data_IF_287110218678
#
_entry.id   IF_287110218678
#
_cell.length_a   1.000
_cell.length_b   1.000
_cell.length_c   1.000
_cell.angle_alpha   90.00
_cell.angle_beta   90.00
_cell.angle_gamma   90.00
#
_symmetry.space_group_name_H-M   'P 1'
#
loop_
_entity.id
_entity.type
_entity.pdbx_description
1 polymer ?
#
# COMPACT_ATOMS: atom_id res chain seq x y z
N UNK A 1 -7.20 -12.21 3.00
CA UNK A 1 -6.56 -12.59 4.67
C UNK A 1 -7.67 -11.36 4.80
N UNK A 2 -8.12 -11.24 6.46
CA UNK A 2 -8.82 -10.25 6.98
C UNK A 2 -7.76 -9.19 7.80
N UNK A 3 -8.06 -8.65 7.90
CA UNK A 3 -7.06 -7.29 8.59
C UNK A 3 -7.53 -5.92 9.11
N UNK A 4 -6.69 -5.14 9.20
CA UNK A 4 -7.54 -4.02 10.12
C UNK A 4 -7.25 -2.87 9.27
N UNK A 5 -7.58 -2.04 8.90
CA UNK A 5 -6.99 -0.80 8.31
C UNK A 5 -5.38 0.14 9.13
N UNK A 6 -4.91 0.19 8.76
CA UNK A 6 -3.64 0.69 9.46
C UNK A 6 -3.76 2.47 9.41
N UNK A 7 -3.66 3.07 7.64
CA UNK A 7 -3.77 4.17 7.38
C UNK A 7 -4.44 4.45 6.38
N UNK A 8 -5.05 5.75 6.03
CA UNK A 8 -6.43 6.28 5.26
C UNK A 8 -5.96 7.35 5.04
N UNK A 9 -5.42 8.03 3.76
CA UNK A 9 -5.32 9.30 3.30
C UNK A 9 -6.33 9.56 2.10
N UNK A 10 -6.97 10.76 3.06
CA UNK A 10 -8.33 11.22 2.17
C UNK A 10 -8.39 12.47 1.27
N UNK A 11 -6.87 13.04 1.60
CA UNK A 11 -6.95 14.26 0.80
C UNK A 11 -5.40 14.01 0.10
N UNK A 12 -5.63 14.44 -1.58
CA UNK A 12 -4.68 14.45 -2.32
C UNK A 12 -3.42 15.69 -2.05
N UNK A 13 -2.23 15.84 -1.02
CA UNK A 13 -1.84 16.87 -1.10
C UNK A 13 -0.57 16.93 -2.27
N UNK A 14 -0.64 16.01 -3.40
CA UNK A 14 0.60 15.94 -4.29
C UNK A 14 0.71 17.21 -5.27
N UNK A 15 1.95 17.74 -5.02
CA UNK A 15 2.07 18.65 -5.92
C UNK A 15 3.37 18.48 -7.12
N UNK A 16 3.12 18.96 -8.28
CA UNK A 16 4.07 18.29 -9.23
C UNK A 16 5.34 19.57 -8.99
N UNK A 17 4.86 20.20 -8.67
CA UNK A 17 6.45 21.58 -8.50
C UNK A 17 7.21 20.99 -7.68
N UNK A 18 7.06 20.67 -6.29
CA UNK A 18 7.43 19.96 -5.36
C UNK A 18 8.00 18.30 -5.48
N UNK A 19 7.08 17.62 -6.18
CA UNK A 19 7.17 16.18 -6.01
C UNK A 19 7.91 15.23 -4.88
N UNK A 20 7.19 15.56 -3.30
CA UNK A 20 7.41 14.72 -2.22
C UNK A 20 7.15 13.03 -2.44
N UNK A 21 8.02 12.26 -2.26
CA UNK A 21 7.32 11.32 -2.16
C UNK A 21 6.73 11.10 -1.40
N UNK A 22 6.21 11.17 -0.19
CA UNK A 22 5.23 10.75 0.22
C UNK A 22 4.07 11.18 -0.18
N UNK A 23 3.88 12.12 -0.56
CA UNK A 23 2.06 12.82 -1.22
C UNK A 23 2.06 12.08 -2.95
N UNK A 24 3.05 11.07 -3.37
CA UNK A 24 2.89 10.48 -4.92
C UNK A 24 1.77 9.78 -4.50
N UNK A 25 0.85 8.95 -3.63
CA UNK A 25 0.23 8.23 -3.39
C UNK A 25 -1.11 8.48 -3.58
N UNK A 26 -1.41 10.24 -3.70
CA UNK A 26 -2.49 10.49 -3.67
C UNK A 26 -3.32 10.39 -2.63
N UNK A 27 -4.89 9.97 -2.83
CA UNK A 27 -6.23 8.95 -2.14
C UNK A 27 -5.34 7.60 -2.07
N UNK A 28 -5.11 7.10 -0.10
CA UNK A 28 -4.60 6.02 -0.57
C UNK A 28 -5.63 5.26 1.02
N UNK A 29 -4.76 3.80 0.41
CA UNK A 29 -6.28 3.36 2.27
C UNK A 29 -4.74 2.00 2.03
N UNK A 30 -4.32 1.68 3.37
CA UNK A 30 -3.38 0.21 3.97
C UNK A 30 -4.61 -0.43 4.96
N UNK A 31 -3.95 -1.71 4.63
CA UNK A 31 -4.32 -2.86 5.83
C UNK A 31 -3.37 -3.52 5.97
N UNK A 32 -2.90 -4.10 7.98
CA UNK A 32 -2.28 -4.39 8.35
C UNK A 32 -3.07 -6.07 7.86
N UNK A 33 -2.83 -7.46 7.44
CA UNK A 33 -3.14 -8.15 7.20
C UNK A 33 -3.02 -8.96 8.99
N UNK A 34 -4.15 -10.24 9.20
CA UNK A 34 -3.51 -11.14 10.34
C UNK A 34 -2.53 -11.80 10.10
N UNK A 35 -2.01 -12.06 8.69
CA UNK A 35 -0.43 -12.46 8.76
C UNK A 35 0.73 -11.29 8.83
N UNK A 36 0.45 -10.57 9.42
CA UNK A 36 1.39 -9.18 9.64
C UNK A 36 2.13 -8.65 8.27
N UNK A 37 1.40 -8.93 7.53
CA UNK A 37 1.56 -7.99 6.56
C UNK A 37 1.19 -6.73 6.17
N UNK A 38 1.96 -5.29 5.51
CA UNK A 38 1.09 -4.32 5.31
C UNK A 38 0.77 -4.30 3.49
N UNK A 39 -0.73 -3.99 3.30
CA UNK A 39 -1.10 -4.14 1.84
C UNK A 39 -1.33 -2.76 1.89
N UNK A 40 -0.51 -1.76 0.85
CA UNK A 40 -1.17 -0.78 0.45
C UNK A 40 -1.48 -0.55 -1.11
N UNK A 41 -2.80 -0.10 -1.16
CA UNK A 41 -3.53 0.73 -2.19
C UNK A 41 -3.80 2.00 -2.24
N UNK A 42 -3.15 2.52 -3.70
CA UNK A 42 -2.73 4.37 -4.06
C UNK A 42 -3.39 4.44 -5.24
N UNK A 43 -3.79 5.71 -5.79
CA UNK A 43 -4.17 6.41 -6.96
C UNK A 43 -5.75 6.31 -6.48
N UNK A 44 -6.20 6.12 -5.31
CA UNK A 44 -7.77 6.06 -5.83
C UNK A 44 -8.68 7.42 -5.85
N UNK A 45 -10.05 6.84 -6.99
CA UNK A 45 -10.67 8.23 -7.13
C UNK A 45 -11.36 8.56 -5.49
N UNK A 46 -11.68 7.55 -5.46
CA UNK A 46 -12.06 7.71 -3.87
C UNK A 46 -12.27 6.29 -2.48
N UNK A 47 -12.36 6.89 -1.87
CA UNK A 47 -12.18 5.59 -0.72
C UNK A 47 -13.95 5.17 0.48
N UNK A 48 -13.96 4.43 0.11
CA UNK A 48 -15.38 4.05 0.68
C UNK A 48 -15.84 4.64 1.98
N UNK A 49 -17.28 4.79 2.35
CA UNK A 49 -17.61 5.60 3.45
C UNK A 49 -17.43 4.48 4.46
N UNK A 50 -16.91 5.13 5.81
CA UNK A 50 -16.37 4.33 7.15
C UNK A 50 -14.68 3.71 7.20
N UNK A 51 -14.39 3.68 5.93
CA UNK A 51 -12.63 3.48 6.08
C UNK A 51 -12.33 3.89 6.61
N UNK A 52 -11.60 4.08 8.00
CA UNK A 52 -10.79 4.73 8.73
C UNK A 52 -9.45 3.80 9.79
N UNK A 53 -8.29 4.31 10.18
CA UNK A 53 -7.53 3.61 10.86
C UNK A 53 -8.34 2.71 11.98
N UNK A 54 -7.82 1.49 12.00
CA UNK A 54 -8.30 0.46 13.24
C UNK A 54 -9.95 0.04 13.02
N UNK A 55 -10.13 0.28 11.46
CA UNK A 55 -11.64 -0.95 11.13
C UNK A 55 -10.95 -2.32 10.81
N UNK A 56 -11.69 -3.14 11.59
CA UNK A 56 -11.45 -4.46 11.00
C UNK A 56 -12.37 -4.80 9.62
N UNK A 57 -11.37 -5.33 8.71
CA UNK A 57 -11.89 -5.61 7.27
C UNK A 57 -11.84 -7.30 6.98
N UNK A 58 -12.56 -7.26 6.00
CA UNK A 58 -12.69 -8.95 5.66
C UNK A 58 -11.97 -9.10 4.54
N UNK A 59 -11.51 -10.01 3.94
CA UNK A 59 -10.99 -10.16 2.47
C UNK A 59 -12.23 -10.01 1.53
N UNK A 60 -11.90 -9.57 0.17
CA UNK A 60 -12.90 -8.89 -0.39
C UNK A 60 -13.98 -8.02 -0.06
N UNK A 61 -13.60 -7.27 1.02
CA UNK A 61 -14.24 -6.15 1.41
C UNK A 61 -14.27 -5.27 0.25
N UNK A 62 -15.03 -4.07 0.06
CA UNK A 62 -14.46 -2.61 -0.81
C UNK A 62 -13.77 -1.63 -0.18
N UNK A 63 -13.06 -1.58 -0.21
CA UNK A 63 -12.09 -0.21 0.40
C UNK A 63 -12.33 1.09 -0.38
N UNK A 64 -12.23 0.70 -1.43
CA UNK A 64 -12.28 2.32 -2.49
C UNK A 64 -12.28 1.90 -4.17
N UNK A 65 -12.16 3.14 -4.85
CA UNK A 65 -12.26 2.95 -6.02
C UNK A 65 -11.25 3.49 -6.86
N UNK A 66 -10.82 2.67 -7.66
CA UNK A 66 -9.48 3.15 -8.78
C UNK A 66 -9.69 4.46 -9.36
N UNK A 67 -8.79 5.24 -9.53
CA UNK A 67 -8.30 6.51 -10.04
C UNK A 67 -6.95 6.96 -10.61
N UNK A 68 -6.77 8.07 -10.45
CA UNK A 68 -5.33 8.65 -11.10
C UNK A 68 -4.94 9.52 -9.70
N UNK A 69 -5.29 9.65 -8.78
CA UNK A 69 -5.14 10.99 -7.60
C UNK A 69 -3.52 10.83 -7.37
N UNK A 70 -3.14 11.61 -6.92
CA UNK A 70 -1.39 11.64 -6.65
C UNK A 70 -0.97 11.78 -7.96
N UNK A 71 0.42 11.41 -7.95
CA UNK A 71 1.25 11.14 -9.23
C UNK A 71 0.84 10.62 -10.48
N UNK A 72 -0.27 9.54 -10.16
CA UNK A 72 -0.59 9.32 -11.32
C UNK A 72 -1.42 9.93 -12.24
N UNK A 73 -1.70 11.61 -11.87
CA UNK A 73 -2.85 12.46 -12.50
C UNK A 73 -2.82 12.65 -14.07
N UNK A 74 -1.87 12.38 -14.41
CA UNK A 74 -1.42 12.04 -16.14
C UNK A 74 -1.33 10.88 -16.87
N UNK A 75 -1.63 9.83 -15.54
CA UNK A 75 -1.56 8.49 -16.52
C UNK A 75 -3.02 7.91 -16.64
N UNK A 76 -3.59 6.65 -17.20
CA UNK A 76 -4.46 5.76 -17.47
C UNK A 76 -5.03 5.84 -15.55
N UNK A 77 -6.52 5.51 -15.16
CA UNK A 77 -6.35 4.91 -14.14
C UNK A 77 -5.64 3.48 -13.59
N UNK A 78 -5.42 3.21 -12.47
CA UNK A 78 -4.99 1.61 -12.25
C UNK A 78 -4.64 2.17 -10.57
N UNK A 79 -4.72 1.10 -10.06
CA UNK A 79 -4.22 1.00 -8.83
C UNK A 79 -2.62 0.26 -8.59
N UNK A 80 -1.79 1.39 -7.57
CA UNK A 80 -0.72 1.18 -7.30
C UNK A 80 -0.71 0.19 -5.80
N UNK A 81 -0.10 -1.19 -5.91
CA UNK A 81 -0.40 -2.16 -4.76
C UNK A 81 0.86 -2.44 -4.26
N UNK A 82 0.89 -2.50 -3.31
CA UNK A 82 2.02 -2.37 -2.45
C UNK A 82 2.47 -3.63 -1.25
N UNK A 83 3.54 -3.93 -1.50
CA UNK A 83 3.52 -5.32 -0.24
C UNK A 83 4.36 -4.98 0.84
N UNK A 84 4.36 -4.75 2.37
CA UNK A 84 5.31 -4.54 2.66
C UNK A 84 5.36 -4.84 4.11
N UNK A 85 6.32 -4.37 5.20
CA UNK A 85 5.74 -4.36 7.21
C UNK A 85 5.06 -3.41 7.19
N UNK A 86 5.06 -3.23 8.70
CA UNK A 86 4.35 -1.82 9.25
C UNK A 86 5.56 -1.07 9.91
N UNK A 87 5.76 -0.31 9.78
CA UNK A 87 6.52 0.59 10.46
C UNK A 87 6.28 2.60 10.55
N UNK A 88 6.47 2.73 11.40
CA UNK A 88 6.60 4.32 11.77
C UNK A 88 5.88 4.80 10.43
N UNK A 89 5.12 5.87 10.81
CA UNK A 89 4.24 6.92 9.63
C UNK A 89 5.31 7.21 8.78
N UNK A 90 6.50 8.12 9.42
CA UNK A 90 7.05 8.18 8.48
C UNK A 90 8.13 7.50 7.45
N UNK A 91 8.38 6.59 7.59
CA UNK A 91 8.90 5.56 6.77
C UNK A 91 8.16 5.48 5.83
N UNK A 92 7.25 6.34 4.80
CA UNK A 92 6.45 6.51 3.64
C UNK A 92 7.57 5.36 2.79
N UNK A 93 8.54 5.19 2.13
CA UNK A 93 9.54 4.62 1.30
C UNK A 93 9.34 2.70 1.72
N UNK A 94 9.44 2.82 2.85
CA UNK A 94 8.85 1.11 3.19
C UNK A 94 7.11 0.96 2.81
N UNK A 95 6.53 1.84 3.23
CA UNK A 95 5.00 1.64 3.41
C UNK A 95 4.30 1.31 2.56
N UNK A 96 4.80 2.04 1.04
CA UNK A 96 4.78 1.80 -0.38
C UNK A 96 4.73 1.06 -0.93
N UNK A 97 5.32 -0.16 -0.57
CA UNK A 97 5.45 -1.07 -1.27
C UNK A 97 7.23 -1.79 -1.35
N UNK A 98 7.69 -2.89 -1.00
CA UNK A 98 8.89 -3.15 -0.70
C UNK A 98 8.78 -4.79 -1.57
N UNK A 99 8.65 -5.12 -1.58
CA UNK A 99 7.94 -6.59 -2.10
C UNK A 99 7.21 -6.55 -3.24
N UNK A 100 7.95 -6.76 -4.22
CA UNK A 100 7.45 -7.40 -5.77
C UNK A 100 6.15 -8.13 -5.60
N UNK A 101 4.88 -7.68 -5.60
CA UNK A 101 3.38 -8.30 -5.49
C UNK A 101 3.35 -9.45 -6.77
N UNK A 102 3.72 -9.03 -7.41
CA UNK A 102 3.45 -10.13 -9.04
C UNK A 102 3.35 -11.28 -8.96
N UNK A 103 4.19 -11.97 -8.18
CA UNK A 103 4.56 -13.27 -8.28
C UNK A 103 2.98 -14.21 -7.19
N UNK A 104 2.50 -13.03 -6.43
CA UNK A 104 1.36 -14.05 -5.32
C UNK A 104 0.30 -13.17 -5.93
N UNK A 105 0.05 -12.36 -7.04
CA UNK A 105 -0.66 -12.08 -7.82
C UNK A 105 -1.33 -13.14 -8.82
N UNK A 106 -0.53 -13.31 -9.68
CA UNK A 106 -0.01 -14.63 -10.71
C UNK A 106 -0.35 -15.83 -10.22
N UNK A 107 -0.15 -16.21 -8.95
CA UNK A 107 -0.67 -17.44 -8.26
C UNK A 107 -2.20 -17.48 -7.88
N UNK A 108 -2.52 -16.52 -7.13
CA UNK A 108 -3.73 -16.12 -7.03
C UNK A 108 -5.29 -16.14 -8.46
N UNK A 109 -4.66 -15.59 -9.46
CA UNK A 109 -5.12 -15.64 -10.93
C UNK A 109 -5.14 -16.88 -11.34
N UNK A 110 -4.16 -17.95 -11.05
CA UNK A 110 -4.00 -19.06 -11.28
C UNK A 110 -4.85 -20.29 -10.17
N UNK A 111 -5.58 -19.54 -9.59
CA UNK A 111 -6.17 -20.48 -8.28
C UNK A 111 -5.49 -20.55 -7.10
N UNK A 112 -4.14 -20.14 -6.65
CA UNK A 112 -3.19 -20.94 -5.97
C UNK A 112 -2.97 -19.38 -5.02
N UNK A 113 -3.64 -19.86 -3.69
CA UNK A 113 -3.07 -18.93 -2.98
C UNK A 113 -1.54 -18.46 -1.85
N UNK A 114 -0.48 -17.99 -2.51
CA UNK A 114 0.24 -17.72 -1.83
C UNK A 114 0.84 -17.03 -0.94
N UNK A 115 1.38 -17.09 0.20
CA UNK A 115 1.32 -16.23 1.28
C UNK A 115 2.74 -15.23 1.09
N UNK A 116 2.59 -13.86 1.07
CA UNK A 116 3.96 -13.21 1.31
C UNK A 116 4.56 -13.02 2.48
N UNK A 117 4.19 -13.38 3.44
CA UNK A 117 4.43 -13.22 4.74
C UNK A 117 6.10 -13.90 5.05
N UNK A 118 6.35 -14.96 4.29
CA UNK A 118 8.17 -15.42 4.15
C UNK A 118 9.06 -14.38 3.59
N UNK A 119 8.46 -13.44 2.27
CA UNK A 119 9.28 -12.63 1.61
C UNK A 119 9.16 -11.54 1.86
N UNK A 120 8.36 -10.98 2.72
CA UNK A 120 8.28 -9.69 3.87
C UNK A 120 9.04 -10.15 4.50
N UNK A 121 8.98 -11.50 5.60
CA UNK A 121 10.18 -11.06 6.61
C UNK A 121 11.54 -10.91 5.89
N UNK A 122 11.93 -12.28 5.14
CA UNK A 122 13.25 -12.04 4.25
C UNK A 122 13.31 -10.67 3.64
N UNK A 123 12.89 -10.14 2.97
CA UNK A 123 13.10 -8.82 2.55
C UNK A 123 13.51 -7.82 3.83
N UNK A 124 12.82 -7.49 4.94
CA UNK A 124 12.42 -6.71 6.11
C UNK A 124 14.16 -7.20 6.99
N UNK A 125 14.40 -8.23 6.65
CA UNK A 125 15.53 -8.77 7.38
C UNK A 125 16.67 -8.33 6.79
N UNK A 126 17.05 -8.26 5.08
CA UNK A 126 17.88 -7.79 4.42
C UNK A 126 17.89 -6.38 4.74
N UNK A 127 16.90 -5.78 4.58
CA UNK A 127 16.56 -3.85 4.33
C UNK A 127 17.61 -3.55 5.76
N UNK A 128 17.23 -4.02 6.54
CA UNK A 128 18.04 -3.89 8.41
C UNK A 128 17.17 -2.36 9.01
N UNK A 129 18.07 -1.43 9.67
CA UNK A 129 17.41 -0.87 10.41
C UNK A 129 16.72 0.00 8.99
N UNK A 130 15.28 0.52 9.39
CA UNK A 130 14.91 1.89 8.67
C UNK A 130 15.20 2.93 8.93
N UNK A 131 15.97 3.21 8.95
CA UNK A 131 16.75 4.58 9.11
C UNK A 131 16.65 5.71 8.10
N UNK A 132 16.90 5.12 6.82
CA UNK A 132 16.66 5.98 5.53
C UNK A 132 16.16 5.92 4.42
N UNK A 133 15.40 6.67 3.86
CA UNK A 133 14.88 6.52 2.22
C UNK A 133 15.91 6.04 1.51
N UNK A 134 15.86 4.85 1.04
CA UNK A 134 17.02 4.69 -0.22
C UNK A 134 16.35 4.34 -1.17
N UNK A 135 15.16 4.52 -1.36
CA UNK A 135 15.16 4.30 -3.39
C UNK A 135 12.92 5.61 -3.28
N UNK A 136 13.60 6.21 -4.52
CA UNK A 136 12.05 7.02 -4.41
C UNK A 136 12.04 8.09 -3.83
N UNK A 137 13.07 8.64 -2.99
CA UNK A 137 13.34 10.14 -2.13
C UNK A 137 13.04 10.96 -3.87
#
# INVERSE_FOLDING_TARGET
>A
MDGRVDEVTTVDRWNPKTNIGRDRGGLAVSVVGVDGVRYYGSHLSAITTGIKPGLQVRAGQRLGLTGNTGSARVTPPHLHFGISWPTPANHWWIRRGTVPPQPFLTAWRNGRQLSPAPTVLKTKRTYGPDTTCRSYC
#
